data_IF_620741793744
#
_entry.id   IF_620741793744
#
_cell.length_a   1.000
_cell.length_b   1.000
_cell.length_c   1.000
_cell.angle_alpha   90.00
_cell.angle_beta   90.00
_cell.angle_gamma   90.00
#
_symmetry.space_group_name_H-M   'P 1'
#
loop_
_entity.id
_entity.type
_entity.pdbx_description
1 polymer ?
#
# COMPACT_ATOMS: atom_id res chain seq x y z
N UNK A 1 -53.63 0.72 -37.95
CA UNK A 1 -52.28 0.84 -37.66
C UNK A 1 -52.14 -0.01 -36.45
N UNK A 2 -51.59 -1.29 -35.79
CA UNK A 2 -51.44 -1.76 -34.65
C UNK A 2 -49.85 -1.45 -34.50
N UNK A 3 -49.70 -0.62 -33.18
CA UNK A 3 -48.48 -0.18 -32.34
C UNK A 3 -47.95 -1.33 -31.30
N UNK A 4 -47.87 -2.29 -32.33
CA UNK A 4 -47.60 -3.52 -30.90
C UNK A 4 -45.90 -2.51 -30.98
N UNK A 5 -45.84 -2.60 -29.67
CA UNK A 5 -44.41 -2.20 -29.26
C UNK A 5 -43.32 -3.54 -29.29
N UNK A 6 -42.74 -3.58 -30.32
CA UNK A 6 -41.45 -4.17 -30.44
C UNK A 6 -40.58 -3.26 -29.38
N UNK A 7 -40.58 -3.33 -28.39
CA UNK A 7 -39.36 -3.16 -27.42
C UNK A 7 -38.07 -4.02 -27.47
N UNK A 8 -37.27 -3.35 -28.81
CA UNK A 8 -35.88 -3.82 -28.95
C UNK A 8 -35.66 -4.01 -27.78
N UNK A 9 -35.31 -5.61 -27.82
CA UNK A 9 -34.73 -6.20 -26.59
C UNK A 9 -33.02 -5.90 -26.57
N UNK A 10 -32.40 -4.71 -27.42
CA UNK A 10 -31.01 -4.79 -27.77
C UNK A 10 -30.64 -3.42 -26.67
N UNK A 11 -31.24 -2.75 -25.91
CA UNK A 11 -30.75 -1.62 -24.87
C UNK A 11 -30.28 -2.16 -23.73
N UNK A 12 -29.71 -3.73 -23.75
CA UNK A 12 -29.06 -3.93 -22.67
C UNK A 12 -27.84 -3.16 -22.64
N UNK A 13 -27.38 -2.48 -21.55
CA UNK A 13 -26.13 -2.06 -21.25
C UNK A 13 -25.03 -3.55 -20.38
N UNK A 14 -24.30 -3.96 -21.79
CA UNK A 14 -23.25 -5.12 -21.01
C UNK A 14 -21.88 -3.97 -20.18
N UNK A 15 -22.01 -4.78 -19.15
CA UNK A 15 -21.19 -4.52 -18.41
C UNK A 15 -19.23 -4.61 -19.38
N UNK A 16 -18.78 -3.80 -19.35
CA UNK A 16 -17.44 -3.57 -19.79
C UNK A 16 -16.34 -3.87 -18.62
N UNK A 17 -16.05 -4.55 -18.10
CA UNK A 17 -14.88 -4.96 -17.13
C UNK A 17 -13.76 -4.01 -17.41
N UNK A 18 -13.76 -2.87 -16.64
CA UNK A 18 -12.52 -1.92 -16.59
C UNK A 18 -11.41 -2.39 -15.15
N UNK A 19 -10.02 -1.38 -15.78
CA UNK A 19 -8.68 -1.98 -15.14
C UNK A 19 -9.17 -2.55 -13.73
N UNK A 20 -10.28 -1.89 -12.87
CA UNK A 20 -10.56 -2.54 -11.69
C UNK A 20 -10.70 -4.18 -11.29
N UNK A 21 -10.95 -4.82 -12.29
CA UNK A 21 -11.33 -6.25 -12.66
C UNK A 21 -9.99 -7.02 -12.64
N UNK A 22 -8.85 -6.69 -11.82
CA UNK A 22 -7.47 -7.15 -11.74
C UNK A 22 -6.96 -7.89 -10.44
N UNK A 23 -6.11 -8.86 -10.37
CA UNK A 23 -5.41 -8.92 -9.25
C UNK A 23 -4.33 -7.60 -8.84
N UNK A 24 -3.41 -7.02 -8.98
CA UNK A 24 -2.38 -5.95 -8.91
C UNK A 24 -3.21 -4.89 -9.94
N UNK A 25 -3.36 -3.79 -9.46
CA UNK A 25 -3.72 -2.25 -9.74
C UNK A 25 -2.82 -1.32 -9.39
N UNK A 26 -2.25 -0.60 -10.62
CA UNK A 26 -1.15 0.38 -9.93
C UNK A 26 -2.40 2.19 -10.24
N UNK A 27 -2.45 2.41 -9.17
CA UNK A 27 -2.88 3.96 -9.15
C UNK A 27 -2.32 5.27 -9.43
N UNK A 28 -1.75 5.09 -10.71
CA UNK A 28 -0.31 6.27 -10.72
C UNK A 28 -1.12 7.66 -10.27
N UNK A 29 -0.23 8.51 -9.49
CA UNK A 29 -0.44 9.57 -9.22
C UNK A 29 -2.38 10.18 -8.48
N UNK A 30 -2.38 9.32 -7.27
CA UNK A 30 -3.85 9.14 -6.85
C UNK A 30 -4.14 10.59 -6.24
N UNK A 31 -3.29 11.16 -6.19
CA UNK A 31 -3.80 12.74 -5.57
C UNK A 31 -3.69 13.61 -6.94
N UNK A 32 -4.00 13.38 -8.17
CA UNK A 32 -4.40 13.86 -8.97
C UNK A 32 -6.26 13.72 -9.37
N UNK A 33 -6.55 12.62 -8.94
CA UNK A 33 -7.79 12.12 -8.75
C UNK A 33 -8.78 12.70 -8.27
N UNK A 34 -10.18 13.09 -8.67
CA UNK A 34 -11.47 13.86 -7.85
C UNK A 34 -11.66 12.68 -6.15
N UNK A 35 -11.32 13.61 -5.39
CA UNK A 35 -11.94 12.91 -4.30
C UNK A 35 -12.98 11.66 -4.33
N UNK A 36 -13.87 11.83 -5.04
CA UNK A 36 -14.94 10.77 -5.41
C UNK A 36 -14.23 9.50 -5.94
N UNK A 37 -13.58 9.45 -7.13
CA UNK A 37 -12.91 8.21 -7.47
C UNK A 37 -11.36 7.65 -6.30
N UNK A 38 -11.13 8.60 -5.95
CA UNK A 38 -10.53 8.28 -4.19
C UNK A 38 -11.18 7.42 -3.51
N UNK A 39 -11.78 7.83 -3.29
CA UNK A 39 -13.28 7.31 -2.15
C UNK A 39 -13.77 5.72 -2.96
N UNK A 40 -13.77 5.35 -4.21
CA UNK A 40 -14.32 4.76 -4.95
C UNK A 40 -13.44 3.85 -5.21
N UNK A 41 -12.02 3.80 -5.27
CA UNK A 41 -10.66 3.15 -5.28
C UNK A 41 -10.88 2.37 -3.88
N UNK A 42 -10.26 2.98 -2.73
CA UNK A 42 -10.43 2.84 -1.23
C UNK A 42 -11.47 1.90 -0.69
N UNK A 43 -12.78 2.27 -0.91
CA UNK A 43 -13.65 1.14 -0.88
C UNK A 43 -13.68 -0.08 -1.43
N UNK A 44 -13.38 -0.25 -2.62
CA UNK A 44 -12.55 -1.24 -3.80
C UNK A 44 -11.63 -2.17 -2.82
N UNK A 45 -10.92 -1.30 -2.45
CA UNK A 45 -9.64 -2.22 -1.64
C UNK A 45 -10.27 -2.33 -0.30
N UNK A 46 -10.61 -2.18 0.40
CA UNK A 46 -11.41 -2.84 1.67
C UNK A 46 -12.51 -3.61 1.41
N UNK A 47 -13.19 -3.46 0.46
CA UNK A 47 -14.85 -4.47 0.24
C UNK A 47 -14.34 -5.41 -0.57
N UNK A 48 -13.28 -5.58 -1.50
CA UNK A 48 -13.00 -6.41 -2.32
C UNK A 48 -14.17 -6.50 -3.29
N UNK A 49 -15.01 -5.34 -3.58
CA UNK A 49 -16.05 -5.37 -4.80
C UNK A 49 -16.45 -3.95 -4.80
N UNK A 50 -16.70 -3.94 -6.03
CA UNK A 50 -16.92 -2.84 -7.12
C UNK A 50 -18.63 -2.71 -7.03
N UNK A 51 -19.47 -1.58 -7.13
CA UNK A 51 -20.57 -1.72 -7.18
C UNK A 51 -20.97 -0.70 -8.63
N UNK A 52 -21.71 -1.17 -9.29
CA UNK A 52 -21.91 -0.46 -11.03
C UNK A 52 -23.61 -0.84 -11.26
N UNK A 53 -23.73 0.43 -11.88
CA UNK A 53 -25.48 0.24 -11.76
C UNK A 53 -26.56 -0.39 -10.77
N UNK A 54 -26.00 -0.72 -9.48
CA UNK A 54 -26.58 -1.76 -8.69
C UNK A 54 -26.48 -2.66 -7.91
N UNK A 55 -25.75 -3.02 -9.02
CA UNK A 55 -25.10 -4.61 -8.44
C UNK A 55 -23.53 -4.36 -8.54
N UNK A 56 -23.17 -5.18 -7.36
CA UNK A 56 -22.11 -5.28 -6.28
C UNK A 56 -21.64 -6.73 -7.54
N UNK A 57 -20.18 -6.54 -8.02
CA UNK A 57 -19.22 -7.64 -8.54
C UNK A 57 -17.97 -7.50 -7.63
N UNK A 58 -17.61 -8.82 -6.90
CA UNK A 58 -16.26 -8.94 -6.60
C UNK A 58 -15.10 -8.51 -7.49
N UNK A 59 -14.13 -8.45 -6.53
CA UNK A 59 -12.73 -8.25 -7.06
C UNK A 59 -12.28 -9.67 -6.66
N UNK A 60 -11.16 -9.74 -7.50
CA UNK A 60 -9.90 -11.17 -7.20
C UNK A 60 -9.66 -10.95 -5.59
N UNK A 61 -9.82 -12.15 -4.87
CA UNK A 61 -9.09 -12.07 -3.33
C UNK A 61 -7.67 -11.59 -3.56
N UNK A 62 -7.32 -11.88 -4.64
CA UNK A 62 -5.71 -11.02 -4.64
C UNK A 62 -5.56 -9.62 -4.69
N UNK A 63 -6.40 -8.54 -4.91
CA UNK A 63 -6.88 -7.68 -5.46
C UNK A 63 -6.42 -6.70 -4.36
N UNK A 64 -4.95 -6.21 -5.13
CA UNK A 64 -4.25 -5.02 -4.55
C UNK A 64 -3.73 -4.03 -5.10
N UNK A 65 -3.79 -2.65 -4.38
CA UNK A 65 -3.90 -1.52 -5.28
C UNK A 65 -2.16 -1.01 -4.45
N UNK A 66 -1.11 -0.62 -5.56
CA UNK A 66 -0.11 0.23 -5.27
C UNK A 66 -1.06 1.76 -6.10
N UNK A 67 -0.39 2.80 -5.14
CA UNK A 67 -1.01 4.22 -5.29
C UNK A 67 0.41 4.72 -5.50
N UNK A 68 0.80 5.75 -6.29
CA UNK A 68 1.64 6.47 -6.16
C UNK A 68 1.09 7.75 -6.10
N UNK A 69 1.87 8.56 -5.16
CA UNK A 69 1.59 10.13 -4.69
C UNK A 69 3.08 10.86 -5.09
N UNK A 70 2.96 12.73 -6.19
CA UNK A 70 4.17 12.97 -6.44
C UNK A 70 4.19 14.20 -5.18
N UNK A 71 4.68 14.36 -4.60
CA UNK A 71 5.18 15.40 -3.41
C UNK A 71 5.22 16.59 -4.34
N UNK A 72 5.65 17.03 -5.19
CA UNK A 72 6.15 18.33 -5.89
C UNK A 72 5.28 18.91 -6.24
N UNK A 73 4.15 18.10 -7.14
CA UNK A 73 2.76 19.05 -7.19
C UNK A 73 1.66 19.72 -6.06
N UNK A 74 1.99 21.07 -6.47
CA UNK A 74 0.82 21.66 -5.57
C UNK A 74 -0.88 21.99 -6.56
N UNK A 75 -0.52 22.24 -7.87
CA UNK A 75 -1.50 22.43 -8.51
C UNK A 75 -2.27 21.49 -8.77
N UNK A 76 -3.66 21.40 -8.78
CA UNK A 76 -4.71 20.50 -9.67
C UNK A 76 -4.72 19.16 -8.85
N UNK A 77 -3.58 19.08 -7.08
CA UNK A 77 -4.17 17.69 -6.60
C UNK A 77 -4.98 18.21 -5.44
N UNK A 78 -5.53 16.96 -5.36
CA UNK A 78 -6.60 16.90 -3.95
C UNK A 78 -5.87 15.47 -3.18
N UNK A 79 -5.30 16.01 -1.70
CA UNK A 79 -4.63 15.29 -1.10
C UNK A 79 -5.32 14.49 -0.27
N UNK A 80 -4.63 13.34 -0.38
CA UNK A 80 -6.04 12.32 0.29
C UNK A 80 -5.63 12.35 1.94
N UNK A 81 -7.02 12.88 2.75
CA UNK A 81 -7.08 12.88 4.11
C UNK A 81 -6.42 11.46 4.51
N UNK A 82 -6.23 12.01 6.25
CA UNK A 82 -5.31 11.01 6.58
C UNK A 82 -6.38 9.91 6.94
N UNK A 83 -7.15 9.74 7.42
CA UNK A 83 -8.48 8.82 7.42
C UNK A 83 -8.29 7.28 6.12
N UNK A 84 -8.23 7.94 4.75
CA UNK A 84 -7.67 7.25 4.08
C UNK A 84 -6.29 6.97 3.49
N UNK A 85 -5.62 7.16 4.10
CA UNK A 85 -4.14 7.37 4.12
C UNK A 85 -3.96 6.25 4.90
N UNK A 86 -3.96 5.98 6.39
CA UNK A 86 -4.67 4.76 7.20
C UNK A 86 -4.95 3.47 6.65
N UNK A 87 -5.79 3.54 5.54
CA UNK A 87 -6.15 2.71 4.47
C UNK A 87 -4.87 1.56 3.93
N UNK A 88 -4.03 2.34 3.70
CA UNK A 88 -2.91 1.54 2.70
C UNK A 88 -2.02 0.88 3.95
N UNK A 89 -1.52 -0.28 3.35
CA UNK A 89 -0.61 -1.21 4.70
C UNK A 89 0.90 -0.72 4.97
N UNK A 90 1.39 0.25 3.53
CA UNK A 90 3.03 0.36 3.90
C UNK A 90 2.70 2.07 3.05
N UNK A 91 3.69 2.58 3.38
CA UNK A 91 4.32 3.64 3.06
C UNK A 91 5.69 3.63 2.63
N UNK A 92 6.14 3.67 1.13
CA UNK A 92 7.27 3.35 0.18
C UNK A 92 7.53 4.56 -0.14
N UNK A 93 8.94 5.36 0.43
CA UNK A 93 9.62 6.48 0.40
C UNK A 93 10.50 5.96 -1.16
N UNK A 94 10.07 5.91 -2.08
CA UNK A 94 10.92 6.42 -3.80
C UNK A 94 12.04 7.59 -3.39
N UNK A 95 13.66 7.44 -3.23
CA UNK A 95 14.70 8.23 -3.74
C UNK A 95 14.92 8.37 -4.98
N UNK A 96 16.04 9.28 -5.18
CA UNK A 96 16.58 9.23 -6.62
C UNK A 96 17.12 8.32 -6.59
N UNK A 97 17.56 7.96 -7.74
CA UNK A 97 18.47 6.88 -8.31
C UNK A 97 19.98 7.67 -7.83
N UNK A 98 20.46 6.42 -7.63
CA UNK A 98 22.21 7.11 -6.91
C UNK A 98 22.79 7.70 -8.78
N UNK A 99 23.95 7.79 -8.71
CA UNK A 99 24.88 8.21 -10.28
C UNK A 99 25.39 7.26 -11.13
N UNK A 100 25.82 6.03 -10.46
CA UNK A 100 25.78 4.88 -10.96
C UNK A 100 24.66 4.23 -11.81
N UNK A 101 23.94 4.20 -11.06
CA UNK A 101 22.69 3.54 -11.76
C UNK A 101 21.67 4.79 -12.52
N UNK A 102 22.05 5.75 -12.63
CA UNK A 102 21.61 7.17 -13.98
C UNK A 102 22.32 6.62 -14.91
N UNK A 103 23.32 6.22 -14.70
CA UNK A 103 24.63 6.18 -15.70
C UNK A 103 24.55 4.50 -16.66
N UNK A 104 24.07 3.98 -15.79
CA UNK A 104 23.20 2.59 -16.33
C UNK A 104 21.84 2.49 -16.80
N UNK A 105 21.33 3.80 -16.60
CA UNK A 105 19.88 4.20 -17.06
C UNK A 105 20.23 4.50 -18.79
N UNK A 106 20.86 5.58 -18.62
CA UNK A 106 21.75 6.39 -19.59
C UNK A 106 22.24 5.62 -21.11
N UNK A 107 23.16 4.34 -20.10
CA UNK A 107 23.52 3.32 -21.23
C UNK A 107 22.61 1.91 -21.85
N UNK A 108 21.69 2.05 -21.19
CA UNK A 108 20.38 1.13 -21.66
C UNK A 108 19.83 2.28 -22.78
N UNK A 109 19.23 3.31 -22.31
CA UNK A 109 18.67 4.15 -23.36
C UNK A 109 19.38 4.14 -25.04
N UNK A 110 20.65 4.16 -24.90
CA UNK A 110 21.58 4.29 -26.24
C UNK A 110 21.80 2.73 -26.93
N UNK A 111 21.66 1.52 -26.42
CA UNK A 111 21.33 0.32 -26.63
C UNK A 111 19.95 -0.41 -27.02
N UNK A 112 19.86 -1.57 -27.53
CA UNK A 112 18.42 -2.52 -27.34
C UNK A 112 17.82 -2.09 -26.33
N UNK A 113 18.44 -2.36 -25.07
CA UNK A 113 17.81 -2.36 -23.83
C UNK A 113 17.06 -1.62 -23.00
N UNK A 114 16.36 -0.53 -23.76
CA UNK A 114 15.81 0.08 -23.51
C UNK A 114 14.67 -0.24 -22.60
N UNK A 115 14.22 -0.23 -21.44
CA UNK A 115 13.22 -0.55 -20.68
C UNK A 115 11.77 -0.63 -21.46
N UNK A 116 11.43 -0.06 -22.29
CA UNK A 116 10.04 -0.43 -22.84
C UNK A 116 10.72 -1.24 -23.49
N UNK A 117 11.52 -1.18 -24.69
CA UNK A 117 11.83 -2.30 -25.87
C UNK A 117 11.95 -4.12 -24.98
N UNK A 118 11.93 -3.77 -23.53
CA UNK A 118 12.46 -4.92 -23.14
C UNK A 118 11.21 -5.82 -22.54
N UNK A 119 10.20 -4.63 -22.09
CA UNK A 119 8.60 -5.29 -21.86
C UNK A 119 7.70 -5.43 -23.22
N UNK A 120 8.21 -5.15 -24.76
CA UNK A 120 7.69 -5.74 -25.73
C UNK A 120 8.01 -6.57 -25.89
N UNK A 121 9.52 -7.19 -25.71
CA UNK A 121 10.32 -8.01 -26.62
C UNK A 121 9.25 -9.40 -25.51
N UNK A 122 8.84 -9.75 -25.13
CA UNK A 122 7.78 -11.07 -24.17
C UNK A 122 8.79 -11.55 -23.35
N UNK A 123 10.38 -10.90 -22.96
CA UNK A 123 11.67 -11.69 -22.27
C UNK A 123 11.48 -12.14 -20.60
N UNK A 124 9.76 -11.00 -20.10
CA UNK A 124 9.40 -11.03 -18.62
C UNK A 124 8.97 -12.56 -18.95
N UNK A 125 9.13 -13.00 -18.25
CA UNK A 125 8.45 -14.63 -17.98
C UNK A 125 7.68 -14.49 -16.46
N UNK A 126 6.34 -14.81 -16.67
CA UNK A 126 6.01 -15.20 -15.08
C UNK A 126 6.50 -16.24 -14.56
N UNK A 127 7.22 -15.75 -13.04
CA UNK A 127 7.54 -16.46 -12.06
C UNK A 127 6.95 -17.08 -11.21
N UNK A 128 5.34 -16.88 -11.28
CA UNK A 128 4.11 -17.39 -10.12
C UNK A 128 3.09 -17.04 -10.78
N UNK A 129 2.10 -18.24 -10.44
CA UNK A 129 0.65 -18.27 -11.04
C UNK A 129 -0.08 -17.46 -9.89
N UNK A 130 -1.71 -17.09 -10.19
CA UNK A 130 -2.34 -16.56 -9.27
C UNK A 130 -2.86 -17.60 -8.22
N UNK A 131 -2.84 -18.79 -8.14
CA UNK A 131 -2.76 -20.12 -7.35
C UNK A 131 -1.78 -20.19 -6.57
N UNK A 132 -0.81 -19.81 -6.88
CA UNK A 132 0.74 -20.12 -6.25
C UNK A 132 0.56 -18.85 -5.26
N UNK A 133 0.47 -17.91 -5.37
CA UNK A 133 0.30 -16.63 -4.27
C UNK A 133 -0.79 -16.41 -3.71
N UNK A 134 -1.63 -17.79 -3.72
CA UNK A 134 -2.66 -18.31 -2.80
C UNK A 134 -2.30 -18.93 -1.45
N UNK A 135 -1.84 -20.03 -2.17
CA UNK A 135 -0.94 -21.10 -1.53
C UNK A 135 0.47 -20.45 -0.51
N UNK A 136 1.28 -19.15 -0.65
CA UNK A 136 1.87 -18.85 -0.22
C UNK A 136 1.66 -17.54 0.94
N UNK A 137 0.48 -17.32 0.21
CA UNK A 137 -0.58 -16.39 1.06
C UNK A 137 -1.06 -16.93 2.58
N UNK A 138 -1.22 -18.60 2.38
CA UNK A 138 -1.91 -19.31 3.40
C UNK A 138 -0.80 -19.59 4.17
N UNK A 139 0.56 -19.92 3.70
CA UNK A 139 1.65 -20.31 4.89
C UNK A 139 2.09 -19.56 5.76
N UNK A 140 1.67 -18.25 5.52
CA UNK A 140 1.89 -16.92 6.55
C UNK A 140 1.22 -17.17 8.00
N UNK A 141 -0.07 -18.04 7.41
CA UNK A 141 -0.63 -18.13 9.16
C UNK A 141 0.17 -19.54 10.01
N UNK A 142 0.98 -20.02 9.22
CA UNK A 142 2.17 -20.96 10.31
C UNK A 142 3.37 -19.79 10.85
N UNK A 143 2.90 -18.76 10.15
CA UNK A 143 4.89 -17.84 11.02
C UNK A 143 3.79 -17.06 12.34
N UNK A 144 5.22 -18.20 13.18
CA UNK A 144 4.78 -17.76 14.75
C UNK A 144 5.43 -16.75 15.07
N UNK A 145 4.04 -15.94 15.68
CA UNK A 145 4.20 -14.10 16.20
C UNK A 145 4.12 -14.90 18.05
N UNK A 146 5.37 -14.61 18.52
CA UNK A 146 5.11 -14.58 20.16
C UNK A 146 4.13 -13.57 20.83
N UNK A 147 3.61 -13.74 22.16
CA UNK A 147 2.98 -13.00 22.86
C UNK A 147 4.05 -11.57 23.15
N UNK A 148 5.37 -11.65 23.34
CA UNK A 148 5.87 -10.46 23.34
C UNK A 148 6.02 -9.64 22.91
N UNK A 149 6.47 -10.24 21.42
CA UNK A 149 6.52 -9.47 19.84
C UNK A 149 5.14 -8.74 20.06
N UNK A 150 4.06 -9.00 19.88
CA UNK A 150 2.41 -8.75 19.89
C UNK A 150 2.39 -7.98 21.10
N UNK A 151 3.11 -7.40 22.27
CA UNK A 151 2.83 -6.88 23.33
C UNK A 151 3.59 -5.68 22.83
N UNK A 152 5.13 -6.12 22.07
CA UNK A 152 6.15 -4.94 21.46
C UNK A 152 5.34 -4.55 20.54
N UNK A 153 4.63 -4.92 19.78
CA UNK A 153 3.75 -4.05 18.30
C UNK A 153 3.01 -3.27 19.03
N UNK A 154 1.92 -3.52 20.34
CA UNK A 154 0.94 -2.92 20.64
C UNK A 154 2.00 -1.39 21.36
N UNK A 155 2.93 -1.92 22.07
CA UNK A 155 3.36 -0.69 23.07
C UNK A 155 4.00 0.10 22.02
N UNK A 156 4.43 -0.36 20.82
CA UNK A 156 4.79 0.81 19.51
C UNK A 156 3.61 1.47 18.84
N UNK A 157 3.02 1.23 18.61
CA UNK A 157 1.51 1.71 18.56
C UNK A 157 0.82 2.77 18.95
N UNK A 158 0.78 2.18 20.65
CA UNK A 158 0.29 2.93 21.96
C UNK A 158 1.14 4.13 22.12
N UNK A 159 2.61 3.58 22.05
CA UNK A 159 3.75 4.83 22.47
C UNK A 159 3.36 5.90 21.38
N UNK A 160 3.17 5.99 20.15
CA UNK A 160 2.74 6.92 19.12
C UNK A 160 1.71 7.74 19.73
N UNK A 161 0.74 7.42 20.33
CA UNK A 161 -0.58 8.41 21.21
C UNK A 161 0.09 9.36 22.73
N UNK A 162 1.18 8.66 23.12
CA UNK A 162 1.94 9.14 24.31
C UNK A 162 3.56 10.24 23.76
N UNK A 163 3.83 10.50 22.53
CA UNK A 163 4.51 10.96 22.33
C UNK A 163 4.56 12.34 22.42
N UNK A 164 5.36 13.41 22.97
CA UNK A 164 4.92 14.90 22.74
C UNK A 164 4.88 15.74 21.46
N UNK A 165 5.52 14.94 20.68
CA UNK A 165 6.10 15.74 19.32
C UNK A 165 4.74 15.41 18.35
N UNK A 166 4.23 14.23 18.60
CA UNK A 166 2.94 13.88 17.79
C UNK A 166 1.41 14.13 18.11
N UNK A 167 1.09 14.88 17.45
CA UNK A 167 -0.46 15.37 17.28
C UNK A 167 -1.34 14.26 17.32
N UNK A 168 -1.53 13.26 16.05
CA UNK A 168 -1.95 12.27 15.84
C UNK A 168 -1.54 11.22 15.86
N UNK A 169 -1.13 9.99 16.95
CA UNK A 169 -0.85 8.89 17.02
C UNK A 169 -1.61 7.85 15.89
N UNK A 170 -0.89 6.62 15.81
CA UNK A 170 -1.57 5.51 14.65
C UNK A 170 -2.59 5.05 15.51
N UNK A 171 -3.42 4.24 14.97
CA UNK A 171 -4.70 3.61 14.82
C UNK A 171 -4.62 2.20 15.47
N UNK A 172 -5.51 1.54 15.93
CA UNK A 172 -5.26 -0.07 15.50
C UNK A 172 -5.11 -0.89 14.30
N UNK A 173 -5.29 -0.35 13.06
CA UNK A 173 -5.07 -0.41 11.72
C UNK A 173 -3.61 -0.37 11.36
N UNK A 174 -2.97 0.05 12.45
CA UNK A 174 -1.40 0.18 12.37
C UNK A 174 -0.63 -1.34 13.31
N UNK A 175 -1.38 -1.41 14.15
CA UNK A 175 -1.15 -2.92 15.05
C UNK A 175 -1.37 -4.37 13.72
N UNK A 176 -2.64 -4.19 13.25
CA UNK A 176 -2.79 -5.36 12.21
C UNK A 176 -1.59 -5.04 11.32
N UNK A 177 -1.11 -3.86 10.81
CA UNK A 177 -0.57 -3.82 9.41
C UNK A 177 0.94 -4.80 9.82
N UNK A 178 1.67 -4.17 11.30
CA UNK A 178 2.23 -4.52 12.04
C UNK A 178 3.02 -6.72 11.87
N UNK A 179 1.20 -7.23 12.49
CA UNK A 179 1.28 -8.56 12.14
C UNK A 179 1.10 -9.12 11.18
N UNK A 180 0.47 -8.13 10.12
CA UNK A 180 0.30 -8.86 8.43
C UNK A 180 1.94 -8.84 8.22
N UNK A 181 2.32 -7.29 8.02
CA UNK A 181 3.58 -7.34 7.07
C UNK A 181 5.36 -7.91 8.22
N UNK A 182 4.93 -7.69 9.36
CA UNK A 182 6.18 -8.95 10.07
C UNK A 182 5.62 -10.71 10.02
N UNK A 183 5.11 -10.56 9.37
CA UNK A 183 4.64 -12.16 9.08
C UNK A 183 4.92 -12.32 7.60
N UNK A 184 4.73 -11.59 6.53
CA UNK A 184 5.46 -11.43 5.51
C UNK A 184 7.40 -11.36 5.29
N UNK A 185 7.60 -10.33 5.99
CA UNK A 185 8.95 -10.21 5.88
C UNK A 185 9.72 -11.35 6.63
N UNK A 186 9.35 -11.91 8.14
CA UNK A 186 9.83 -12.90 8.53
C UNK A 186 9.64 -14.28 7.26
N UNK A 187 8.84 -14.84 6.59
CA UNK A 187 9.21 -15.57 5.72
C UNK A 187 9.65 -15.63 4.51
N UNK A 188 9.88 -14.59 4.25
CA UNK A 188 10.30 -13.94 3.10
C UNK A 188 11.57 -13.67 3.43
N UNK A 189 12.45 -13.68 4.74
CA UNK A 189 13.47 -14.02 5.24
C UNK A 189 13.41 -15.74 5.61
N UNK A 190 12.83 -16.50 5.28
CA UNK A 190 13.01 -17.59 5.75
C UNK A 190 13.25 -18.26 6.97
N UNK A 191 12.60 -17.59 7.90
CA UNK A 191 11.75 -17.91 8.56
C UNK A 191 10.98 -17.92 9.30
N UNK A 192 10.22 -19.27 10.32
CA UNK A 192 8.74 -19.70 10.62
C UNK A 192 8.06 -18.68 11.79
N UNK A 193 9.37 -17.65 12.63
CA UNK A 193 8.96 -16.59 13.84
C UNK A 193 9.00 -14.97 13.14
N UNK A 194 8.61 -14.46 13.72
CA UNK A 194 8.62 -12.91 13.82
C UNK A 194 9.94 -12.59 14.80
N UNK A 195 10.41 -11.76 14.57
CA UNK A 195 11.46 -11.06 15.44
C UNK A 195 11.20 -9.46 16.02
N UNK A 196 11.54 -9.14 16.96
CA UNK A 196 11.76 -7.38 17.46
C UNK A 196 11.97 -6.77 16.27
N UNK A 197 13.17 -7.08 15.87
CA UNK A 197 14.07 -6.30 14.34
C UNK A 197 13.48 -6.15 13.11
N UNK A 198 12.01 -7.14 13.39
CA UNK A 198 11.35 -7.37 12.12
C UNK A 198 10.15 -5.76 11.91
N UNK A 199 9.54 -5.86 13.71
CA UNK A 199 8.88 -4.29 13.60
C UNK A 199 9.50 -3.24 13.92
N UNK A 200 10.75 -3.53 14.23
CA UNK A 200 11.65 -1.95 14.14
C UNK A 200 11.88 -1.52 12.31
N UNK A 201 11.75 -2.69 11.44
CA UNK A 201 12.34 -2.25 10.55
C UNK A 201 10.93 -2.09 9.49
N UNK A 202 10.31 -2.31 9.53
CA UNK A 202 8.81 -1.85 9.13
C UNK A 202 8.19 -0.78 9.73
N UNK A 203 8.72 -0.12 11.04
CA UNK A 203 7.76 0.57 11.76
C UNK A 203 7.67 2.15 10.90
N UNK A 204 8.65 2.59 10.15
CA UNK A 204 8.79 3.43 9.02
C UNK A 204 7.79 3.27 8.60
N UNK A 205 7.83 2.28 7.28
CA UNK A 205 6.96 1.85 6.30
C UNK A 205 5.58 1.95 6.85
N UNK A 206 5.20 1.78 7.63
CA UNK A 206 3.92 1.38 8.31
C UNK A 206 3.48 2.62 9.12
N UNK A 207 4.21 3.32 10.16
CA UNK A 207 3.49 4.28 10.81
C UNK A 207 3.83 5.92 9.90
N UNK A 208 4.84 5.69 8.95
CA UNK A 208 5.11 7.50 8.10
C UNK A 208 4.15 7.60 7.54
N UNK A 209 2.91 7.34 7.63
CA UNK A 209 1.95 7.84 6.74
C UNK A 209 0.57 7.85 7.41
N UNK A 210 0.87 7.34 8.89
CA UNK A 210 0.07 7.38 9.85
C UNK A 210 0.25 8.59 11.06
N UNK A 211 1.17 9.01 11.21
CA UNK A 211 1.52 9.83 12.47
C UNK A 211 1.30 11.59 11.63
N UNK A 212 1.06 12.15 12.39
CA UNK A 212 1.18 13.80 12.27
C UNK A 212 1.69 14.33 13.46
N UNK A 213 2.40 15.02 13.47
CA UNK A 213 3.78 15.70 14.10
C UNK A 213 2.81 17.13 14.15
N UNK A 214 3.32 17.53 15.83
CA UNK A 214 2.89 18.60 15.88
C UNK A 214 3.62 20.44 14.73
N UNK A 215 2.89 21.15 14.86
CA UNK A 215 3.33 21.75 13.61
C UNK A 215 4.40 22.77 14.61
N UNK A 216 5.27 22.75 15.33
CA UNK A 216 5.97 23.43 16.30
C UNK A 216 7.28 22.50 15.88
N UNK A 217 7.28 21.13 16.29
CA UNK A 217 8.15 20.23 15.60
C UNK A 217 8.60 20.35 14.27
N UNK A 218 7.38 20.43 13.31
CA UNK A 218 7.73 20.74 11.96
C UNK A 218 8.37 21.67 11.19
N UNK A 219 8.19 22.82 12.24
CA UNK A 219 8.75 24.39 11.82
C UNK A 219 10.08 24.06 12.51
N UNK A 220 10.45 23.13 13.63
CA UNK A 220 12.29 22.91 13.46
C UNK A 220 12.75 21.96 12.93
N UNK A 221 12.07 21.52 12.08
CA UNK A 221 12.41 20.64 10.86
C UNK A 221 12.29 19.30 11.52
N UNK A 222 12.00 18.76 12.55
CA UNK A 222 12.18 17.19 12.96
C UNK A 222 10.88 16.59 11.71
N UNK A 223 11.79 15.34 11.23
CA UNK A 223 10.80 14.24 10.35
C UNK A 223 10.16 13.66 11.16
N UNK A 224 9.01 12.56 10.74
CA UNK A 224 8.07 11.36 11.17
C UNK A 224 9.37 10.21 11.35
N UNK A 225 9.97 9.72 10.62
CA UNK A 225 11.27 9.11 10.53
C UNK A 225 12.28 9.01 12.02
N UNK A 226 12.34 10.42 12.22
CA UNK A 226 13.14 10.83 13.41
C UNK A 226 12.46 10.28 14.79
N UNK A 227 11.43 10.75 14.30
CA UNK A 227 10.14 10.63 15.37
C UNK A 227 9.77 8.99 16.02
N UNK A 228 9.93 8.37 15.09
CA UNK A 228 9.82 7.25 14.79
C UNK A 228 10.84 6.16 15.71
N UNK A 229 12.26 6.87 15.26
CA UNK A 229 13.67 6.27 15.62
C UNK A 229 13.53 6.31 16.93
N UNK A 230 13.53 7.38 17.43
CA UNK A 230 13.53 7.79 18.69
C UNK A 230 12.37 6.95 19.66
N UNK A 231 11.28 6.95 19.27
CA UNK A 231 10.36 6.13 19.93
C UNK A 231 10.63 4.87 20.49
N UNK A 232 11.62 4.22 18.78
CA UNK A 232 11.50 2.54 19.15
C UNK A 232 13.32 2.51 19.82
N UNK A 233 13.99 3.65 20.26
CA UNK A 233 14.43 3.47 21.26
C UNK A 233 14.73 3.62 22.59
N UNK A 234 13.08 3.99 23.14
CA UNK A 234 12.30 4.49 24.41
C UNK A 234 12.22 3.08 24.23
N UNK A 235 11.26 2.47 23.69
CA UNK A 235 10.68 1.23 23.71
C UNK A 235 11.40 0.14 24.17
N UNK A 236 11.27 -0.49 25.56
CA UNK A 236 11.75 -1.64 25.85
C UNK A 236 11.85 -2.92 25.02
N UNK A 237 12.47 -3.87 24.18
CA UNK A 237 12.88 -4.50 23.39
C UNK A 237 12.60 -5.85 24.31
N UNK A 238 12.04 -6.83 23.77
CA UNK A 238 11.42 -8.48 24.31
C UNK A 238 12.89 -8.80 24.26
N UNK A 239 12.95 -9.96 25.31
CA UNK A 239 14.12 -10.43 25.51
C UNK A 239 13.94 -12.18 24.27
#
# INVERSE_FOLDING_TARGET
CDWSSDVCSSDLFALMRGPVFTSFLLADEINRAPAKTQSALLQAMQERAVTIDRETHALSPNFTVFATQNPIEYEGTYPLPEAQKDRFLLKIAMGSPDRDSELILAQRMLGSDAPERVLESGVVEAVISESDLDELRGTLEEIVVREEVLGYIVDVVQGTRKTDSILVGAGPRATQAFVLATRALAALSGRDFVTPDDVKALAAPILGHRLILRPEHEIEGVTVEEVIQRLLEEIAVPR
#
